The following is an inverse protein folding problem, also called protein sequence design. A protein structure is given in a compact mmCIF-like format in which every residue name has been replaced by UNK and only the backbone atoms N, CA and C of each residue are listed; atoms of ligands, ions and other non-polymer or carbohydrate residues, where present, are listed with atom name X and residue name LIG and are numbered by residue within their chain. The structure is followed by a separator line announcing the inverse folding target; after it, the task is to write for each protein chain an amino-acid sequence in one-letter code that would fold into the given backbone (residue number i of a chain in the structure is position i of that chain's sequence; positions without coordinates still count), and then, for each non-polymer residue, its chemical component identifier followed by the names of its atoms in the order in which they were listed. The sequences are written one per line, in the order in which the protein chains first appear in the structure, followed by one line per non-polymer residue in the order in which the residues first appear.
data_IF_251252791727
#
_entry.id   IF_251252791727
#
_cell.length_a   1.000
_cell.length_b   1.000
_cell.length_c   1.000
_cell.angle_alpha   90.00
_cell.angle_beta   90.00
_cell.angle_gamma   90.00
#
_symmetry.space_group_name_H-M   'P 1'
#
loop_
_entity.id
_entity.type
_entity.pdbx_description
1 polymer ?
#
# COMPACT_ATOMS: atom_id res chain seq x y z
N UNK A 1 -41.68 -35.90 -23.64
CA UNK A 1 -41.79 -34.29 -23.66
C UNK A 1 -40.93 -34.05 -22.50
N UNK A 2 -39.82 -33.32 -22.38
CA UNK A 2 -38.58 -32.80 -21.32
C UNK A 2 -39.73 -32.04 -20.27
N UNK A 3 -39.04 -32.62 -18.70
CA UNK A 3 -39.72 -32.04 -17.74
C UNK A 3 -38.71 -31.04 -17.20
N UNK A 4 -38.00 -29.87 -17.39
CA UNK A 4 -37.00 -29.03 -17.08
C UNK A 4 -36.62 -29.71 -15.64
N UNK A 5 -35.52 -29.88 -15.47
CA UNK A 5 -35.18 -29.99 -14.02
C UNK A 5 -34.62 -28.16 -13.29
N UNK A 6 -35.12 -27.41 -12.42
CA UNK A 6 -34.72 -26.44 -12.02
C UNK A 6 -33.99 -26.78 -11.02
N UNK A 7 -33.10 -25.96 -11.07
CA UNK A 7 -31.79 -25.88 -9.99
C UNK A 7 -32.57 -25.64 -8.44
N UNK A 8 -32.07 -26.43 -7.60
CA UNK A 8 -31.88 -25.96 -6.02
C UNK A 8 -31.17 -25.07 -5.54
N UNK A 9 -31.72 -23.87 -5.20
CA UNK A 9 -31.14 -22.65 -4.42
C UNK A 9 -30.55 -22.87 -3.28
N UNK A 10 -29.21 -23.04 -3.20
CA UNK A 10 -28.45 -23.36 -2.43
C UNK A 10 -28.83 -22.48 -0.39
N UNK A 11 -29.28 -23.26 0.39
CA UNK A 11 -29.66 -22.89 1.26
C UNK A 11 -28.57 -21.84 1.73
N UNK A 12 -29.44 -20.35 2.32
CA UNK A 12 -28.72 -19.49 3.43
C UNK A 12 -28.46 -20.10 4.69
N UNK A 13 -26.95 -20.06 4.98
CA UNK A 13 -27.10 -20.04 6.48
C UNK A 13 -27.52 -19.07 7.29
N UNK A 14 -28.21 -19.34 8.60
CA UNK A 14 -28.57 -18.55 9.59
C UNK A 14 -27.61 -17.48 10.20
N UNK A 15 -27.92 -16.18 10.31
CA UNK A 15 -27.27 -15.00 10.69
C UNK A 15 -27.37 -14.91 12.02
N UNK A 16 -25.89 -14.97 12.56
CA UNK A 16 -25.84 -15.43 13.66
C UNK A 16 -25.68 -13.89 14.58
N UNK A 17 -26.95 -14.15 15.25
CA UNK A 17 -27.15 -12.85 16.14
C UNK A 17 -26.33 -11.96 16.81
N UNK A 18 -26.07 -10.78 16.41
CA UNK A 18 -25.35 -9.65 17.03
C UNK A 18 -25.50 -9.20 18.36
N UNK A 19 -25.33 -8.91 19.65
CA UNK A 19 -25.68 -8.38 20.64
C UNK A 19 -26.14 -7.48 20.35
N UNK A 20 -27.35 -6.69 20.55
CA UNK A 20 -27.70 -5.06 20.42
C UNK A 20 -27.43 -4.07 21.48
N UNK A 21 -25.75 -3.72 21.14
CA UNK A 21 -25.18 -2.44 22.04
C UNK A 21 -26.28 -1.29 21.96
N UNK A 22 -27.33 -1.12 22.54
CA UNK A 22 -28.38 -0.04 22.28
C UNK A 22 -27.72 1.66 22.78
N UNK A 23 -26.61 1.30 23.44
CA UNK A 23 -25.56 2.42 23.47
C UNK A 23 -24.48 2.88 22.16
N UNK A 24 -24.57 2.27 21.40
CA UNK A 24 -23.97 2.10 19.87
C UNK A 24 -24.35 3.22 19.30
N UNK A 25 -25.69 2.65 19.15
CA UNK A 25 -26.97 3.81 18.29
C UNK A 25 -27.37 5.16 18.84
N UNK A 26 -27.12 5.46 20.01
CA UNK A 26 -27.30 6.68 20.18
C UNK A 26 -26.07 7.48 20.11
N UNK A 27 -24.93 6.73 19.93
CA UNK A 27 -23.54 7.26 19.38
C UNK A 27 -23.93 7.36 17.83
N UNK A 28 -24.16 6.12 17.34
CA UNK A 28 -23.61 6.23 15.46
C UNK A 28 -24.92 7.63 15.16
N UNK A 29 -26.51 7.78 16.21
CA UNK A 29 -27.38 8.99 15.34
C UNK A 29 -26.41 10.64 15.69
N UNK A 30 -25.77 10.69 16.63
CA UNK A 30 -25.32 12.07 17.11
C UNK A 30 -23.67 12.25 16.26
N UNK A 31 -23.51 11.07 16.08
CA UNK A 31 -22.36 11.04 14.79
C UNK A 31 -22.67 11.59 13.67
N UNK A 32 -23.86 11.08 12.96
CA UNK A 32 -24.24 10.94 11.82
C UNK A 32 -25.34 12.60 11.72
N UNK A 33 -25.73 12.86 12.96
CA UNK A 33 -25.68 14.33 12.60
C UNK A 33 -24.64 15.50 12.56
N UNK A 34 -23.96 15.50 12.72
CA UNK A 34 -22.66 16.30 13.19
C UNK A 34 -21.99 16.59 11.97
N UNK A 35 -22.41 16.22 10.86
CA UNK A 35 -21.36 15.67 9.79
C UNK A 35 -20.17 15.27 10.01
N UNK A 36 -19.71 14.63 10.64
CA UNK A 36 -18.73 14.76 11.34
C UNK A 36 -17.80 13.46 11.09
N UNK A 37 -18.55 12.27 10.45
CA UNK A 37 -17.77 11.19 9.70
C UNK A 37 -17.92 11.31 8.38
N UNK A 38 -18.83 12.30 7.94
CA UNK A 38 -17.91 12.69 6.30
C UNK A 38 -16.31 13.69 6.44
N UNK A 39 -16.51 14.27 7.52
CA UNK A 39 -14.97 14.88 7.76
C UNK A 39 -14.21 14.31 8.35
N UNK A 40 -14.30 13.28 8.85
CA UNK A 40 -12.97 12.88 9.57
C UNK A 40 -12.57 11.56 8.39
N UNK A 41 -13.88 10.99 7.73
CA UNK A 41 -13.37 9.88 6.59
C UNK A 41 -12.86 10.18 5.38
N UNK A 42 -12.69 11.63 5.31
CA UNK A 42 -12.10 12.50 3.87
C UNK A 42 -10.53 12.20 3.55
N UNK A 43 -10.02 12.61 4.66
CA UNK A 43 -8.18 12.41 4.38
C UNK A 43 -7.90 11.69 5.89
N UNK A 44 -7.53 9.89 5.32
CA UNK A 44 -6.36 9.48 5.39
C UNK A 44 -6.28 8.46 4.53
N UNK A 45 -6.40 8.43 3.34
CA UNK A 45 -6.67 7.31 2.08
C UNK A 45 -5.37 6.14 2.88
N UNK A 46 -4.89 5.28 2.52
CA UNK A 46 -4.19 4.15 2.41
C UNK A 46 -2.71 4.58 2.51
N UNK A 47 -2.00 4.84 3.63
CA UNK A 47 -0.51 5.27 3.16
C UNK A 47 0.25 4.37 2.47
N UNK A 48 0.56 4.32 1.17
CA UNK A 48 1.21 3.17 0.79
C UNK A 48 2.57 3.09 0.93
N UNK A 49 3.20 2.11 1.66
CA UNK A 49 4.88 2.23 1.89
C UNK A 49 5.45 1.97 1.00
N UNK A 50 6.59 2.40 0.73
CA UNK A 50 8.16 2.26 -0.39
C UNK A 50 8.57 1.12 0.20
N UNK A 51 8.17 -0.08 -0.14
CA UNK A 51 8.71 -1.14 0.78
C UNK A 51 9.43 -1.99 -0.88
N UNK A 52 10.60 -1.99 -1.09
CA UNK A 52 11.82 -2.88 -2.06
C UNK A 52 12.06 -4.53 -1.92
N UNK A 53 11.47 -4.88 -2.64
CA UNK A 53 12.07 -6.32 -2.40
C UNK A 53 13.06 -6.79 -4.10
N UNK A 54 13.42 -8.09 -3.65
CA UNK A 54 14.35 -8.17 -4.82
C UNK A 54 13.55 -9.49 -6.01
N UNK A 55 12.98 -8.80 -6.95
CA UNK A 55 12.14 -9.88 -7.93
C UNK A 55 12.01 -11.06 -8.30
N UNK A 56 13.59 -11.36 -8.48
CA UNK A 56 13.54 -12.82 -8.56
C UNK A 56 13.89 -13.72 -7.30
N UNK A 57 14.35 -13.30 -6.15
CA UNK A 57 14.55 -13.74 -4.64
C UNK A 57 13.78 -13.48 -3.88
N UNK A 58 12.80 -12.14 -3.89
CA UNK A 58 12.58 -11.60 -2.09
C UNK A 58 12.89 -11.09 -1.50
N UNK A 59 14.60 -11.07 -1.40
CA UNK A 59 15.35 -10.71 -0.51
C UNK A 59 15.18 -8.99 -0.54
N UNK A 60 15.46 -8.65 0.66
CA UNK A 60 15.55 -7.15 1.15
C UNK A 60 16.61 -6.94 0.57
N UNK A 61 18.15 -8.02 0.75
CA UNK A 61 19.41 -7.23 0.89
C UNK A 61 19.33 -6.54 -0.66
N UNK A 62 19.23 -5.46 -1.17
CA UNK A 62 19.73 -4.29 -2.18
C UNK A 62 20.48 -3.46 -1.89
N UNK A 63 20.68 -2.88 -3.37
CA UNK A 63 21.89 -1.78 -3.05
C UNK A 63 21.09 -0.66 -4.12
N UNK A 64 20.98 0.32 -4.04
CA UNK A 64 20.73 1.52 -5.03
C UNK A 64 22.49 2.17 -5.80
N UNK A 65 22.46 1.59 -7.15
CA UNK A 65 23.09 2.20 -7.89
C UNK A 65 22.41 2.69 -9.10
N UNK A 66 23.90 3.71 -9.62
CA UNK A 66 23.67 4.03 -10.98
C UNK A 66 24.09 3.82 -12.52
N UNK A 67 23.01 3.61 -13.01
CA UNK A 67 23.36 2.79 -14.70
C UNK A 67 22.48 4.11 -15.83
N UNK A 68 23.01 3.59 -16.92
CA UNK A 68 22.53 3.98 -18.48
C UNK A 68 20.82 4.76 -18.14
N UNK A 69 19.84 3.67 -17.68
CA UNK A 69 18.79 4.44 -17.60
C UNK A 69 18.03 4.98 -16.29
N UNK A 70 19.05 5.37 -15.33
CA UNK A 70 18.52 6.05 -13.77
C UNK A 70 19.32 5.09 -12.90
N UNK A 71 18.27 4.99 -11.89
CA UNK A 71 18.86 4.40 -10.48
C UNK A 71 17.98 2.67 -10.68
N UNK A 72 18.62 1.94 -10.16
CA UNK A 72 18.43 0.60 -9.75
C UNK A 72 18.66 0.05 -8.64
N UNK A 73 18.37 -1.44 -8.87
CA UNK A 73 18.48 -1.96 -6.98
C UNK A 73 19.14 -3.37 -7.46
N UNK A 74 20.60 -3.35 -7.03
CA UNK A 74 20.84 -4.88 -7.42
C UNK A 74 20.78 -5.52 -5.93
N UNK A 75 20.50 -6.69 -6.35
CA UNK A 75 20.09 -7.87 -5.10
C UNK A 75 21.30 -8.25 -4.97
N UNK A 76 22.19 -8.62 -3.51
CA UNK A 76 22.99 -8.62 -2.88
C UNK A 76 23.34 -10.02 -2.38
N UNK A 77 21.62 -10.73 -2.39
CA UNK A 77 21.95 -11.88 -2.03
C UNK A 77 21.65 -13.40 -3.59
N UNK A 78 20.91 -12.67 -4.47
CA UNK A 78 21.24 -13.38 -5.75
C UNK A 78 22.18 -12.64 -7.00
N UNK A 79 22.36 -11.32 -6.76
CA UNK A 79 23.54 -10.55 -7.88
C UNK A 79 22.35 -10.36 -8.70
N UNK A 80 20.64 -10.01 -8.69
CA UNK A 80 19.79 -10.02 -10.07
C UNK A 80 19.85 -8.25 -9.99
N UNK A 81 19.66 -7.66 -10.95
CA UNK A 81 19.12 -6.40 -11.01
C UNK A 81 17.36 -6.11 -11.09
N UNK A 82 16.84 -5.17 -9.76
CA UNK A 82 15.30 -5.11 -9.85
C UNK A 82 15.70 -3.10 -10.34
N UNK A 83 14.45 -3.40 -11.49
CA UNK A 83 14.33 -1.70 -11.88
C UNK A 83 13.67 -1.12 -10.93
N UNK A 84 13.89 0.35 -11.17
CA UNK A 84 13.08 0.93 -9.79
C UNK A 84 12.34 2.00 -10.87
N UNK A 85 10.92 2.16 -10.47
CA UNK A 85 10.30 3.20 -10.88
C UNK A 85 8.98 3.21 -10.28
N UNK A 86 9.36 4.60 -9.37
CA UNK A 86 8.10 4.88 -8.26
C UNK A 86 6.98 5.83 -8.74
N UNK A 87 5.89 5.21 -8.29
CA UNK A 87 4.80 6.07 -7.99
C UNK A 87 4.93 7.02 -7.16
N UNK A 88 3.99 8.04 -6.72
CA UNK A 88 4.24 9.05 -5.77
C UNK A 88 2.69 8.34 -4.83
N UNK A 89 3.09 7.98 -3.51
CA UNK A 89 2.14 6.91 -2.61
C UNK A 89 0.88 7.92 -2.63
N UNK A 90 0.86 9.24 -2.55
CA UNK A 90 -0.38 10.44 -2.24
C UNK A 90 -1.37 10.50 -3.51
N UNK A 91 -0.56 10.53 -4.73
CA UNK A 91 -1.61 11.01 -5.59
C UNK A 91 -1.38 10.09 -7.22
N UNK A 92 -0.43 8.73 -7.07
CA UNK A 92 -0.08 7.41 -7.91
C UNK A 92 0.65 8.25 -9.50
N UNK A 93 0.69 9.44 -9.12
CA UNK A 93 1.61 9.73 -10.61
C UNK A 93 3.18 9.53 -10.35
N UNK A 94 3.30 9.13 -11.60
CA UNK A 94 5.25 9.66 -11.63
C UNK A 94 6.19 10.25 -10.96
N UNK A 95 7.17 9.32 -10.15
CA UNK A 95 7.72 10.32 -9.04
C UNK A 95 9.03 10.06 -9.54
N UNK A 96 9.91 10.99 -9.31
CA UNK A 96 11.23 11.12 -9.55
C UNK A 96 12.07 10.62 -8.23
N UNK A 97 13.27 10.23 -8.59
CA UNK A 97 14.19 9.64 -7.41
C UNK A 97 15.58 10.78 -7.64
N UNK A 98 15.89 11.13 -6.63
CA UNK A 98 17.20 11.94 -6.21
C UNK A 98 17.86 11.30 -5.06
N UNK A 99 19.05 11.02 -5.27
CA UNK A 99 20.01 10.52 -4.47
C UNK A 99 20.54 11.74 -3.56
N UNK A 100 20.84 11.38 -1.99
CA UNK A 100 21.55 12.14 -1.25
C UNK A 100 22.44 11.12 0.01
N UNK A 101 23.63 11.48 -0.54
CA UNK A 101 24.58 10.55 0.02
C UNK A 101 24.41 8.93 -0.05
N UNK A 102 23.97 8.40 1.11
CA UNK A 102 23.91 6.95 0.79
C UNK A 102 21.99 6.62 1.21
N UNK A 103 21.58 7.91 0.83
CA UNK A 103 20.03 6.84 0.66
C UNK A 103 19.49 7.83 -0.87
N UNK A 104 18.55 7.08 -0.97
CA UNK A 104 17.92 7.26 -2.42
C UNK A 104 16.17 7.56 -1.85
N UNK A 105 15.60 8.87 -2.47
CA UNK A 105 14.55 9.81 -2.10
C UNK A 105 13.41 9.32 -3.17
N UNK A 106 12.46 9.41 -2.72
CA UNK A 106 11.13 9.43 -3.67
C UNK A 106 10.65 10.74 -3.91
N UNK A 107 10.83 11.64 -4.99
CA UNK A 107 10.17 12.61 -5.08
C UNK A 107 9.07 13.21 -5.67
N UNK A 108 7.79 13.98 -5.33
CA UNK A 108 6.37 14.27 -6.33
C UNK A 108 6.70 15.67 -6.48
N UNK A 109 6.83 16.11 -7.33
CA UNK A 109 6.80 17.58 -8.03
C UNK A 109 4.78 18.18 -7.45
N UNK A 110 4.15 17.17 -7.52
CA UNK A 110 2.48 17.44 -7.51
C UNK A 110 2.37 17.80 -5.97
N UNK A 111 2.90 16.75 -5.28
CA UNK A 111 2.34 16.55 -3.82
C UNK A 111 3.56 17.31 -3.34
N UNK A 112 4.61 17.37 -3.42
CA UNK A 112 5.84 17.99 -2.61
C UNK A 112 5.97 17.25 -1.78
N UNK A 113 5.88 15.77 -2.12
CA UNK A 113 6.43 14.37 -1.27
C UNK A 113 8.16 14.91 -1.50
N UNK A 114 8.67 14.32 -0.59
CA UNK A 114 10.35 13.56 -0.37
C UNK A 114 10.30 12.64 0.89
N UNK A 115 10.71 11.54 0.43
CA UNK A 115 11.09 10.90 1.40
C UNK A 115 11.76 9.44 0.92
N UNK A 116 12.34 8.75 1.99
CA UNK A 116 13.75 7.72 1.90
C UNK A 116 12.91 6.25 1.24
N UNK A 117 13.48 6.02 0.07
CA UNK A 117 12.76 4.88 -0.47
C UNK A 117 13.72 3.89 -0.77
N UNK A 118 14.71 4.02 -0.21
CA UNK A 118 16.68 3.00 -0.08
C UNK A 118 17.16 3.59 0.42
N UNK A 119 18.47 3.09 1.43
CA UNK A 119 19.61 3.16 2.54
C UNK A 119 20.87 2.30 2.08
N UNK A 120 21.86 2.75 1.32
CA UNK A 120 22.54 1.55 1.38
C UNK A 120 23.55 1.60 2.66
N UNK A 121 23.77 2.13 3.37
CA UNK A 121 24.22 2.36 5.09
C UNK A 121 23.84 1.76 6.08
N UNK A 122 22.43 1.33 5.97
CA UNK A 122 21.57 0.34 7.18
C UNK A 122 20.49 -0.26 5.96
N UNK A 123 20.33 -1.82 6.03
CA UNK A 123 19.34 -2.07 5.65
C UNK A 123 17.82 -1.62 6.42
N UNK A 124 16.90 -1.59 5.52
CA UNK A 124 15.52 -0.90 6.56
C UNK A 124 15.08 -2.12 7.09
N UNK A 125 14.68 -1.53 8.76
CA UNK A 125 14.47 -2.77 9.46
C UNK A 125 13.08 -3.64 9.04
N UNK A 126 13.52 -5.02 9.20
CA UNK A 126 12.75 -5.63 8.46
C UNK A 126 10.88 -5.13 8.54
N UNK A 127 10.69 -4.64 7.68
CA UNK A 127 8.67 -4.54 7.99
C UNK A 127 8.15 -5.90 7.89
N UNK A 128 7.18 -6.02 9.27
CA UNK A 128 6.53 -7.10 9.76
C UNK A 128 5.61 -7.65 8.32
#
# INVERSE_FOLDING_TARGET
MAASASPLKPAATPPVAAPAYRHLDYIGDKLRQAGFWERLLRDEGPQKEYVTYCKACASQQLEFRYGKYGYYLKCLACGENTGIKPDCRLCGRQARLRKESELLYVECEACKLSEVLHRNDRPLPNLP
#
